data_IF_545358514282
#
_entry.id   IF_545358514282
#
_cell.length_a   1.000
_cell.length_b   1.000
_cell.length_c   1.000
_cell.angle_alpha   90.00
_cell.angle_beta   90.00
_cell.angle_gamma   90.00
#
_symmetry.space_group_name_H-M   'P 1'
#
loop_
_entity.id
_entity.type
_entity.pdbx_description
1 polymer ?
#
# COMPACT_ATOMS: atom_id res chain seq x y z
N UNK A 1 -14.74 19.81 -3.81
CA UNK A 1 -14.15 19.23 -5.03
C UNK A 1 -13.75 17.65 -4.20
N UNK A 2 -14.61 16.72 -4.85
CA UNK A 2 -13.66 15.24 -4.13
C UNK A 2 -13.21 15.36 -5.76
N UNK A 3 -12.02 14.46 -5.37
CA UNK A 3 -11.14 14.07 -6.68
C UNK A 3 -10.98 12.96 -6.61
N UNK A 4 -12.11 11.83 -5.54
CA UNK A 4 -12.19 10.39 -5.51
C UNK A 4 -12.45 9.61 -6.69
N UNK A 5 -11.43 8.97 -7.08
CA UNK A 5 -12.24 7.88 -7.66
C UNK A 5 -14.22 7.27 -7.44
N UNK A 6 -14.95 7.26 -8.15
CA UNK A 6 -16.23 6.64 -7.76
C UNK A 6 -15.88 5.05 -7.47
N UNK A 7 -16.97 4.91 -6.71
CA UNK A 7 -16.74 3.66 -6.48
C UNK A 7 -16.82 2.03 -7.39
N UNK A 8 -17.21 2.54 -8.78
CA UNK A 8 -17.07 2.07 -9.83
C UNK A 8 -15.50 1.88 -10.56
N UNK A 9 -15.15 3.18 -10.19
CA UNK A 9 -13.91 3.92 -10.65
C UNK A 9 -12.70 2.68 -9.96
N UNK A 10 -13.10 2.29 -8.23
CA UNK A 10 -12.35 2.15 -7.68
C UNK A 10 -12.37 0.43 -8.10
N UNK A 11 -13.16 -0.13 -8.06
CA UNK A 11 -13.68 -1.92 -8.44
C UNK A 11 -12.87 -1.87 -10.03
N UNK A 12 -12.72 -0.98 -10.79
CA UNK A 12 -12.56 -1.35 -12.27
C UNK A 12 -10.53 -1.15 -11.73
N UNK A 13 -10.17 -0.18 -11.42
CA UNK A 13 -8.66 0.12 -11.11
C UNK A 13 -8.15 -1.15 -10.37
N UNK A 14 -9.09 -2.36 -9.56
CA UNK A 14 -8.86 -3.17 -8.73
C UNK A 14 -8.83 -4.39 -9.49
N UNK A 15 -9.87 -4.71 -10.51
CA UNK A 15 -9.96 -5.65 -11.12
C UNK A 15 -9.04 -5.62 -12.02
N UNK A 16 -8.17 -4.68 -12.87
CA UNK A 16 -7.15 -4.49 -13.47
C UNK A 16 -6.08 -4.88 -13.12
N UNK A 17 -6.06 -4.59 -11.89
CA UNK A 17 -4.73 -5.29 -11.04
C UNK A 17 -4.65 -6.58 -10.91
N UNK A 18 -5.65 -7.29 -10.73
CA UNK A 18 -5.93 -8.51 -10.21
C UNK A 18 -5.56 -9.24 -11.89
N UNK A 19 -5.94 -8.59 -12.88
CA UNK A 19 -5.51 -9.34 -14.31
C UNK A 19 -4.26 -8.74 -14.72
N UNK A 20 -3.71 -7.84 -14.44
CA UNK A 20 -2.06 -7.71 -14.51
C UNK A 20 -1.42 -8.80 -13.67
N UNK A 21 -1.83 -8.75 -12.73
CA UNK A 21 -1.20 -9.78 -11.91
C UNK A 21 -0.95 -11.36 -12.28
N UNK A 22 -2.15 -11.48 -12.98
CA UNK A 22 -1.87 -13.11 -13.40
C UNK A 22 -1.71 -13.12 -15.16
N UNK A 23 -0.98 -11.99 -15.58
CA UNK A 23 -0.57 -12.11 -16.89
C UNK A 23 0.59 -12.88 -17.27
N UNK A 24 1.52 -13.12 -16.25
CA UNK A 24 3.11 -13.77 -16.22
C UNK A 24 2.24 -15.01 -16.18
N UNK A 25 1.24 -15.22 -15.55
CA UNK A 25 0.88 -16.81 -15.52
C UNK A 25 0.40 -17.43 -16.68
N UNK A 26 -0.30 -16.32 -17.63
CA UNK A 26 -0.84 -16.59 -18.67
C UNK A 26 -2.48 -17.28 -18.65
N UNK A 27 -3.26 -17.18 -17.42
CA UNK A 27 -4.39 -17.73 -16.99
C UNK A 27 -5.21 -17.15 -16.91
N UNK A 28 -6.09 -17.18 -17.57
CA UNK A 28 -7.63 -16.54 -17.59
C UNK A 28 -7.96 -16.83 -15.81
N UNK A 29 -8.38 -15.18 -15.27
CA UNK A 29 -8.65 -15.46 -14.28
C UNK A 29 -10.58 -15.49 -14.30
N UNK A 30 -10.88 -15.98 -12.97
CA UNK A 30 -12.80 -15.96 -12.73
C UNK A 30 -12.90 -14.77 -12.29
N UNK A 31 -14.66 -14.34 -12.35
CA UNK A 31 -14.95 -13.51 -11.41
C UNK A 31 -14.98 -13.66 -9.96
N UNK A 32 -15.14 -14.91 -10.16
CA UNK A 32 -14.92 -15.31 -8.38
C UNK A 32 -13.56 -15.11 -7.50
N UNK A 33 -12.39 -15.22 -8.66
CA UNK A 33 -10.95 -14.86 -8.21
C UNK A 33 -10.59 -13.31 -7.96
N UNK A 34 -11.59 -12.56 -8.76
CA UNK A 34 -11.19 -11.54 -8.49
C UNK A 34 -11.96 -10.39 -7.38
N UNK A 35 -13.27 -10.69 -7.26
CA UNK A 35 -14.03 -10.80 -6.11
C UNK A 35 -12.98 -10.98 -4.90
N UNK A 36 -12.72 -12.15 -4.87
CA UNK A 36 -11.97 -13.12 -3.68
C UNK A 36 -10.89 -12.12 -3.05
N UNK A 37 -10.04 -11.95 -4.74
CA UNK A 37 -8.81 -10.86 -4.42
C UNK A 37 -8.81 -9.78 -3.97
N UNK A 38 -9.27 -9.20 -4.71
CA UNK A 38 -9.66 -7.68 -5.03
C UNK A 38 -10.97 -6.62 -4.12
N UNK A 39 -11.98 -8.12 -3.22
CA UNK A 39 -12.68 -7.28 -2.37
C UNK A 39 -13.83 -6.42 -3.15
N UNK A 40 -13.62 -6.71 -4.38
CA UNK A 40 -14.99 -6.47 -5.45
C UNK A 40 -16.53 -7.05 -5.13
N UNK A 41 -17.59 -5.97 -4.71
CA UNK A 41 -18.77 -6.87 -4.31
C UNK A 41 -18.94 -7.94 -5.63
N UNK A 42 -19.55 -8.87 -5.40
CA UNK A 42 -19.71 -10.42 -6.33
C UNK A 42 -20.88 -9.57 -7.78
N UNK A 43 -21.78 -8.89 -6.77
CA UNK A 43 -22.69 -8.20 -7.45
C UNK A 43 -22.37 -7.21 -8.78
N UNK A 44 -21.23 -6.52 -8.42
CA UNK A 44 -20.76 -5.51 -9.35
C UNK A 44 -19.65 -6.13 -10.51
N UNK A 45 -19.16 -7.09 -9.96
CA UNK A 45 -17.71 -7.78 -10.94
C UNK A 45 -18.17 -7.94 -12.14
N UNK A 46 -19.13 -8.62 -12.68
CA UNK A 46 -19.41 -8.49 -13.89
C UNK A 46 -19.85 -7.20 -14.37
N UNK A 47 -19.88 -6.21 -14.51
CA UNK A 47 -20.24 -4.83 -14.78
C UNK A 47 -18.81 -4.55 -14.86
N UNK A 48 -18.13 -4.60 -14.34
CA UNK A 48 -16.57 -4.14 -14.03
C UNK A 48 -16.01 -4.69 -14.93
N UNK A 49 -15.92 -5.89 -15.12
CA UNK A 49 -15.20 -6.84 -16.06
C UNK A 49 -15.38 -6.31 -17.46
N UNK A 50 -17.09 -6.22 -17.72
CA UNK A 50 -17.46 -5.87 -18.71
C UNK A 50 -16.93 -4.20 -19.53
N UNK A 51 -16.85 -3.33 -18.52
CA UNK A 51 -16.49 -2.33 -18.63
C UNK A 51 -15.00 -2.28 -19.02
N UNK A 52 -13.90 -2.77 -18.91
CA UNK A 52 -12.40 -3.04 -19.08
C UNK A 52 -12.35 -3.98 -20.22
N UNK A 53 -13.83 -4.99 -20.49
CA UNK A 53 -13.63 -5.39 -21.59
C UNK A 53 -13.99 -4.48 -22.89
N UNK A 54 -14.98 -4.17 -22.79
CA UNK A 54 -15.58 -2.84 -23.84
C UNK A 54 -14.47 -1.54 -23.59
N UNK A 55 -13.68 -1.09 -22.65
CA UNK A 55 -12.75 -0.25 -22.95
C UNK A 55 -11.23 -0.68 -23.59
N UNK A 56 -11.35 -2.07 -24.39
CA UNK A 56 -10.29 -2.87 -25.04
C UNK A 56 -9.08 -2.95 -23.93
N UNK A 57 -9.57 -3.02 -22.42
CA UNK A 57 -8.27 -3.13 -21.56
C UNK A 57 -8.58 -4.65 -21.49
N UNK A 58 -9.28 -5.70 -21.34
CA UNK A 58 -9.45 -6.79 -20.94
C UNK A 58 -10.30 -7.61 -22.26
N UNK A 59 -9.95 -8.53 -22.63
CA UNK A 59 -10.57 -9.58 -22.94
C UNK A 59 -11.34 -10.59 -21.99
N UNK A 60 -12.42 -11.63 -23.36
CA UNK A 60 -12.77 -12.41 -21.89
C UNK A 60 -13.47 -13.74 -23.40
N UNK A 61 -13.58 -15.04 -22.46
CA UNK A 61 -13.93 -16.10 -22.85
C UNK A 61 -15.13 -16.42 -22.45
N UNK A 62 -16.34 -17.06 -22.82
CA UNK A 62 -17.32 -17.86 -21.99
C UNK A 62 -16.85 -19.19 -21.58
N UNK A 63 -17.23 -19.84 -20.71
CA UNK A 63 -17.02 -21.48 -20.58
C UNK A 63 -15.88 -22.17 -19.25
N UNK A 64 -15.71 -23.56 -19.60
CA UNK A 64 -15.14 -23.89 -18.45
C UNK A 64 -13.40 -23.61 -18.33
N UNK A 65 -13.09 -23.35 -19.24
CA UNK A 65 -11.40 -22.93 -19.23
C UNK A 65 -11.67 -21.37 -20.28
N UNK A 66 -12.66 -20.70 -19.65
CA UNK A 66 -12.70 -19.00 -20.35
C UNK A 66 -12.68 -18.67 -18.71
N UNK A 67 -12.57 -17.54 -19.23
CA UNK A 67 -12.48 -16.20 -18.28
C UNK A 67 -11.91 -14.81 -18.29
N UNK A 68 -11.35 -13.85 -17.88
CA UNK A 68 -10.73 -12.70 -18.64
C UNK A 68 -9.54 -12.01 -17.76
N UNK A 69 -8.72 -11.45 -19.07
CA UNK A 69 -7.67 -11.23 -19.18
C UNK A 69 -7.24 -10.31 -19.70
N UNK A 70 -5.93 -9.45 -19.41
CA UNK A 70 -5.40 -8.50 -20.47
C UNK A 70 -5.51 -8.25 -21.88
N UNK A 71 -5.97 -7.79 -22.48
CA UNK A 71 -6.16 -7.54 -24.23
C UNK A 71 -4.58 -7.24 -24.38
N UNK A 72 -3.54 -6.36 -23.69
CA UNK A 72 -2.58 -6.56 -23.90
C UNK A 72 -1.49 -6.16 -22.99
N UNK A 73 -0.03 -6.47 -23.28
CA UNK A 73 0.96 -6.44 -22.50
C UNK A 73 0.30 -5.17 -21.21
N UNK A 74 0.51 -5.22 -19.83
CA UNK A 74 0.56 -4.77 -18.34
C UNK A 74 1.13 -3.63 -18.73
N UNK A 75 2.64 -3.36 -18.97
CA UNK A 75 3.28 -2.31 -19.58
C UNK A 75 2.77 -1.13 -20.50
N UNK A 76 1.89 -1.66 -21.32
CA UNK A 76 1.05 -1.06 -22.54
C UNK A 76 -0.28 -0.70 -22.60
N UNK A 77 -0.63 -0.98 -20.92
CA UNK A 77 -2.02 0.00 -20.59
C UNK A 77 -1.86 0.99 -19.93
N UNK A 78 -1.92 2.37 -19.82
CA UNK A 78 -1.72 2.96 -18.63
C UNK A 78 -3.22 3.19 -17.90
N UNK A 79 -2.41 3.61 -16.76
CA UNK A 79 -3.58 4.06 -15.74
C UNK A 79 -5.08 4.85 -15.71
N UNK A 80 -4.56 5.97 -16.65
CA UNK A 80 -5.91 6.50 -17.16
C UNK A 80 -6.65 6.00 -18.25
N UNK A 81 -6.28 4.78 -18.98
CA UNK A 81 -7.06 3.97 -19.69
C UNK A 81 -7.93 3.13 -18.69
N UNK A 82 -7.14 2.86 -17.87
CA UNK A 82 -7.85 1.85 -16.53
C UNK A 82 -9.09 2.71 -16.39
N UNK A 83 -8.82 4.16 -15.20
CA UNK A 83 -9.71 4.81 -14.93
C UNK A 83 -11.09 5.66 -15.96
N UNK A 84 -10.79 6.03 -17.19
CA UNK A 84 -11.51 6.22 -18.43
C UNK A 84 -12.38 5.49 -18.78
N UNK A 85 -12.02 3.47 -18.52
CA UNK A 85 -12.83 2.86 -18.54
C UNK A 85 -14.39 2.88 -17.77
N UNK A 86 -14.08 3.37 -16.44
CA UNK A 86 -15.29 3.40 -15.40
C UNK A 86 -15.69 4.65 -15.49
N UNK A 87 -14.69 5.82 -15.39
CA UNK A 87 -14.94 7.32 -15.03
C UNK A 87 -16.04 8.00 -16.54
N UNK A 88 -15.50 7.59 -17.32
CA UNK A 88 -15.23 7.94 -18.62
C UNK A 88 -14.17 8.84 -18.91
N UNK A 89 -14.04 9.95 -20.53
CA UNK A 89 -12.80 10.37 -20.29
C UNK A 89 -12.45 11.72 -19.04
N UNK A 90 -11.64 11.74 -18.74
CA UNK A 90 -10.94 13.11 -18.08
C UNK A 90 -10.52 13.53 -19.13
N UNK A 91 -11.67 14.94 -19.20
CA UNK A 91 -11.54 16.08 -20.38
C UNK A 91 -10.66 17.50 -19.63
N UNK A 92 -9.40 17.56 -20.37
CA UNK A 92 -9.24 18.49 -19.98
C UNK A 92 -10.15 19.89 -19.81
N UNK A 93 -11.01 19.99 -20.89
CA UNK A 93 -11.93 20.90 -21.29
C UNK A 93 -13.09 21.50 -20.22
N UNK A 94 -13.35 20.39 -19.37
CA UNK A 94 -14.70 20.17 -18.28
C UNK A 94 -14.54 21.77 -17.53
N UNK A 95 -15.01 22.67 -17.33
CA UNK A 95 -15.07 23.61 -16.52
C UNK A 95 -15.20 23.37 -14.99
N UNK A 96 -14.00 24.01 -14.26
CA UNK A 96 -14.36 23.54 -12.61
C UNK A 96 -15.71 24.33 -12.34
N UNK A 97 -16.76 24.78 -12.29
CA UNK A 97 -17.43 25.73 -12.21
C UNK A 97 -18.91 25.30 -12.77
N UNK A 98 -18.69 24.30 -13.55
CA UNK A 98 -20.22 24.11 -14.69
C UNK A 98 -19.82 22.75 -15.11
N UNK A 99 -21.10 22.19 -15.22
CA UNK A 99 -21.16 21.42 -16.35
C UNK A 99 -21.55 21.84 -17.82
N UNK A 100 -20.64 20.87 -19.09
CA UNK A 100 -20.72 21.83 -20.13
C UNK A 100 -19.72 22.93 -20.60
N UNK A 101 -19.97 23.13 -21.79
CA UNK A 101 -19.09 24.07 -22.65
C UNK A 101 -18.75 25.41 -21.70
N UNK A 102 -17.78 26.16 -21.86
CA UNK A 102 -17.06 27.18 -20.69
C UNK A 102 -17.94 28.03 -21.36
N UNK A 103 -18.66 29.00 -20.38
CA UNK A 103 -19.60 30.29 -21.34
C UNK A 103 -18.17 31.51 -21.15
N UNK A 104 -17.08 31.24 -20.63
CA UNK A 104 -16.08 32.53 -20.17
C UNK A 104 -14.48 32.19 -20.64
N UNK A 105 -14.72 30.77 -21.23
CA UNK A 105 -13.17 30.05 -21.75
C UNK A 105 -11.98 31.54 -22.10
N UNK A 106 -12.92 32.40 -23.28
CA UNK A 106 -11.81 33.22 -23.32
C UNK A 106 -11.68 34.34 -22.42
N UNK A 107 -12.16 34.71 -21.32
CA UNK A 107 -12.28 35.45 -20.34
C UNK A 107 -12.01 35.51 -18.77
N UNK A 108 -11.90 33.79 -18.76
CA UNK A 108 -12.25 33.31 -17.44
C UNK A 108 -10.78 33.18 -16.76
N UNK A 109 -10.77 33.84 -15.72
CA UNK A 109 -9.35 34.01 -15.06
C UNK A 109 -9.02 32.59 -14.47
N UNK A 110 -9.50 31.31 -14.51
CA UNK A 110 -9.23 30.10 -13.27
C UNK A 110 -9.28 29.01 -14.81
N UNK A 111 -9.61 29.58 -16.11
CA UNK A 111 -9.33 28.66 -17.25
C UNK A 111 -8.22 27.66 -17.48
N UNK A 112 -7.48 29.05 -17.46
CA UNK A 112 -5.62 28.15 -17.80
C UNK A 112 -5.09 27.22 -16.65
N UNK A 113 -5.74 27.83 -15.29
CA UNK A 113 -4.95 27.38 -14.24
C UNK A 113 -5.51 26.08 -13.59
N UNK A 114 -6.97 25.84 -14.31
CA UNK A 114 -7.70 24.46 -14.23
C UNK A 114 -7.11 23.71 -15.09
N UNK A 115 -7.31 24.04 -16.80
CA UNK A 115 -6.93 23.35 -17.61
C UNK A 115 -5.19 22.90 -17.69
N UNK A 116 -4.60 23.48 -17.13
CA UNK A 116 -3.35 22.68 -16.92
C UNK A 116 -2.98 21.96 -15.69
N UNK A 117 -3.99 22.30 -14.84
CA UNK A 117 -4.03 21.03 -13.77
C UNK A 117 -4.67 19.58 -14.31
N UNK A 118 -5.32 19.88 -14.80
CA UNK A 118 -5.61 18.61 -15.50
C UNK A 118 -5.24 18.10 -16.51
N UNK A 119 -4.59 19.00 -16.96
CA UNK A 119 -3.60 17.87 -18.12
C UNK A 119 -2.57 17.38 -17.63
N UNK A 120 -2.01 18.08 -16.58
CA UNK A 120 -0.83 17.53 -15.58
C UNK A 120 -1.51 16.16 -15.11
N UNK A 121 -2.82 16.11 -14.36
CA UNK A 121 -3.12 14.82 -13.93
C UNK A 121 -3.32 13.94 -15.20
N UNK A 122 -3.89 13.66 -16.19
CA UNK A 122 -3.77 12.94 -17.16
C UNK A 122 -2.44 13.11 -17.77
N UNK A 123 -1.47 14.16 -17.70
CA UNK A 123 -0.05 13.05 -18.34
C UNK A 123 0.56 11.96 -16.92
N UNK A 124 0.41 12.50 -15.76
CA UNK A 124 1.11 11.34 -14.22
C UNK A 124 0.11 10.21 -14.87
N UNK A 125 -1.18 9.74 -14.88
CA UNK A 125 -1.85 9.06 -15.28
C UNK A 125 -1.62 8.09 -16.57
N UNK A 126 -1.30 8.77 -17.93
CA UNK A 126 -1.00 8.59 -18.41
C UNK A 126 0.43 7.50 -18.58
N UNK A 127 1.27 8.38 -18.33
CA UNK A 127 2.41 7.99 -17.72
C UNK A 127 3.21 6.86 -17.18
N UNK A 128 1.98 6.22 -16.13
CA UNK A 128 2.02 5.42 -15.41
C UNK A 128 1.24 4.14 -15.50
N UNK A 129 2.33 3.03 -15.73
CA UNK A 129 1.78 2.36 -16.23
C UNK A 129 0.90 0.69 -15.21
N UNK A 130 0.37 0.00 -15.82
CA UNK A 130 -0.32 -1.20 -15.20
C UNK A 130 0.66 -2.10 -14.61
N UNK A 131 1.81 -2.09 -15.20
CA UNK A 131 2.44 -2.73 -14.29
C UNK A 131 3.24 -2.47 -13.36
N UNK A 132 3.70 -1.20 -13.03
CA UNK A 132 4.10 -0.59 -12.34
C UNK A 132 3.18 -0.82 -11.00
N UNK A 133 2.15 -0.39 -11.36
CA UNK A 133 0.51 -0.65 -10.25
C UNK A 133 1.03 -1.59 -9.90
N UNK A 134 0.57 -2.97 -10.67
CA UNK A 134 0.54 -4.39 -10.34
C UNK A 134 1.62 -4.85 -9.43
N UNK A 135 2.76 -4.56 -10.17
CA UNK A 135 3.86 -4.61 -8.88
C UNK A 135 4.26 -4.13 -7.98
N UNK A 136 3.71 -2.68 -7.40
CA UNK A 136 4.02 -2.60 -6.50
C UNK A 136 2.29 -2.95 -5.68
N UNK A 137 1.92 -2.91 -6.21
CA UNK A 137 0.44 -4.03 -5.31
C UNK A 137 0.74 -4.99 -5.00
N UNK A 138 2.02 -5.76 -5.46
CA UNK A 138 2.36 -7.46 -5.06
C UNK A 138 3.23 -7.00 -4.14
N UNK A 139 4.11 -5.66 -4.10
CA UNK A 139 4.91 -5.51 -3.06
C UNK A 139 4.42 -5.18 -1.71
N UNK A 140 3.41 -4.57 -1.69
CA UNK A 140 2.52 -3.99 -0.81
C UNK A 140 1.87 -5.60 -0.09
N UNK A 141 1.52 -6.40 -1.18
CA UNK A 141 1.12 -7.56 -0.25
C UNK A 141 1.80 -8.76 0.49
N UNK A 142 3.34 -8.25 -0.30
CA UNK A 142 4.37 -9.07 -0.12
C UNK A 142 4.95 -8.53 1.46
N UNK A 143 4.46 -7.19 1.53
CA UNK A 143 5.29 -6.51 2.59
C UNK A 143 6.81 -5.92 2.11
N UNK A 144 7.28 -5.85 1.33
CA UNK A 144 8.61 -5.42 0.80
C UNK A 144 8.31 -3.79 0.25
N UNK A 145 7.19 -3.54 0.76
CA UNK A 145 6.87 -1.76 0.09
C UNK A 145 5.71 -1.22 1.68
N UNK A 146 6.85 -0.70 2.14
CA UNK A 146 5.89 -0.04 3.60
C UNK A 146 4.80 0.76 3.71
N UNK A 147 3.64 0.31 4.47
CA UNK A 147 2.12 1.75 4.07
C UNK A 147 1.98 1.88 5.79
N UNK A 148 1.30 2.97 5.54
CA UNK A 148 0.94 3.36 7.04
C UNK A 148 0.29 2.75 8.18
N UNK A 149 0.67 2.46 9.01
CA UNK A 149 -0.02 1.90 10.34
C UNK A 149 -1.66 1.84 10.04
N UNK A 150 -1.85 0.70 10.55
CA UNK A 150 -3.62 0.89 10.64
C UNK A 150 -3.80 0.48 8.96
N UNK A 151 -3.33 0.18 8.10
CA UNK A 151 -3.38 0.09 6.69
C UNK A 151 -3.94 -1.54 6.25
N UNK A 152 -4.76 -1.93 5.69
CA UNK A 152 -5.37 -2.98 5.28
C UNK A 152 -6.03 -3.33 4.30
N UNK A 153 -6.09 -4.20 3.61
CA UNK A 153 -7.26 -4.59 2.39
C UNK A 153 -8.05 -5.27 2.84
N UNK A 154 -9.31 -4.63 2.70
CA UNK A 154 -10.38 -5.83 3.01
C UNK A 154 -10.77 -6.88 2.63
N UNK A 155 -10.86 -7.63 3.41
CA UNK A 155 -11.06 -9.27 2.84
C UNK A 155 -9.46 -10.21 3.58
N UNK A 156 -8.30 -9.39 3.84
CA UNK A 156 -8.14 -10.34 4.64
C UNK A 156 -8.17 -10.41 5.79
N UNK A 157 -7.68 -11.52 6.86
CA UNK A 157 -7.57 -11.60 8.08
C UNK A 157 -6.60 -10.51 8.36
N UNK A 158 -6.61 -9.76 8.95
CA UNK A 158 -5.91 -8.81 9.83
C UNK A 158 -6.03 -8.31 11.22
N UNK A 159 -5.41 -8.22 11.89
CA UNK A 159 -5.39 -8.33 13.31
C UNK A 159 -4.48 -6.54 13.84
N UNK A 160 -5.34 -5.62 13.98
CA UNK A 160 -4.63 -4.54 14.76
C UNK A 160 -3.98 -4.65 15.94
N UNK A 161 -2.41 -3.99 15.62
CA UNK A 161 -1.96 -4.74 16.97
C UNK A 161 -1.45 -2.75 17.72
N UNK A 162 -1.03 -3.35 19.15
CA UNK A 162 -0.23 -2.00 19.43
C UNK A 162 0.24 -2.36 20.89
N UNK A 163 1.68 -1.51 20.98
CA UNK A 163 2.21 -1.91 21.91
C UNK A 163 3.21 -0.76 22.23
N UNK A 164 3.95 -0.65 23.29
CA UNK A 164 4.83 0.34 23.64
C UNK A 164 6.23 -0.08 24.06
N UNK A 165 7.31 0.12 24.42
CA UNK A 165 8.13 0.15 25.48
C UNK A 165 9.56 1.33 26.07
N UNK A 166 9.63 1.34 26.72
CA UNK A 166 10.57 2.65 27.46
C UNK A 166 11.77 2.22 26.81
N UNK A 167 12.41 3.47 26.37
CA UNK A 167 14.13 3.03 25.78
C UNK A 167 14.84 3.77 26.93
N UNK A 168 16.04 3.72 27.35
CA UNK A 168 16.87 4.50 28.16
C UNK A 168 17.99 6.03 27.65
N UNK A 169 17.10 6.61 26.68
CA UNK A 169 17.98 7.25 26.26
C UNK A 169 16.96 8.50 25.88
N UNK A 170 17.04 9.73 25.57
CA UNK A 170 16.38 10.57 25.44
C UNK A 170 16.10 10.88 23.83
N UNK A 171 15.09 11.53 23.36
CA UNK A 171 13.75 11.30 22.29
C UNK A 171 15.16 11.02 21.09
N UNK A 172 16.25 12.23 20.94
CA UNK A 172 16.97 13.16 20.26
C UNK A 172 17.90 11.78 19.83
N UNK A 173 18.71 11.42 21.18
CA UNK A 173 19.77 10.30 20.66
C UNK A 173 18.62 9.08 20.02
N UNK A 174 18.35 8.50 20.28
CA UNK A 174 17.18 7.62 19.99
C UNK A 174 16.65 7.93 18.56
N UNK A 175 16.64 8.88 18.50
CA UNK A 175 16.13 8.74 16.95
C UNK A 175 17.14 8.85 16.15
N UNK A 176 18.28 9.64 16.67
CA UNK A 176 19.81 9.55 15.68
C UNK A 176 20.45 7.99 15.09
N UNK A 177 20.03 7.38 16.31
CA UNK A 177 20.48 6.04 16.82
C UNK A 177 19.40 5.10 15.57
N UNK A 178 18.69 5.63 15.77
CA UNK A 178 17.03 4.51 14.83
C UNK A 178 17.37 4.89 13.00
N UNK A 179 17.87 5.89 13.25
CA UNK A 179 18.09 6.69 11.72
C UNK A 179 19.42 5.87 11.20
N UNK A 180 20.35 5.98 11.89
CA UNK A 180 21.83 5.53 11.55
C UNK A 180 21.57 3.57 11.60
N UNK A 181 20.62 3.20 11.96
CA UNK A 181 20.71 1.71 12.32
C UNK A 181 19.47 1.02 11.42
N UNK A 182 18.78 1.64 10.88
CA UNK A 182 17.66 1.49 9.68
C UNK A 182 18.25 0.47 8.98
N UNK A 183 19.13 0.19 8.40
CA UNK A 183 19.55 -0.86 7.11
C UNK A 183 20.22 -1.62 8.30
N UNK A 184 20.21 -2.07 9.55
CA UNK A 184 20.56 -2.96 10.92
C UNK A 184 19.30 -3.57 11.67
N UNK A 185 18.16 -3.25 10.85
CA UNK A 185 16.89 -3.93 11.63
C UNK A 185 17.32 -5.72 11.30
N UNK A 186 17.87 -6.18 10.31
CA UNK A 186 18.16 -7.26 9.92
C UNK A 186 18.12 -8.56 11.11
N UNK A 187 19.16 -8.01 12.56
CA UNK A 187 19.62 -8.40 13.33
C UNK A 187 18.67 -8.59 14.68
N UNK A 188 17.55 -7.25 14.21
CA UNK A 188 16.68 -7.25 15.60
C UNK A 188 15.40 -8.38 15.32
N UNK A 189 15.22 -8.74 14.22
CA UNK A 189 14.40 -9.70 13.77
C UNK A 189 14.86 -11.04 13.77
N UNK A 190 14.02 -11.91 14.12
CA UNK A 190 14.35 -13.59 14.52
C UNK A 190 15.05 -13.71 12.73
N UNK A 191 15.60 -14.69 12.84
CA UNK A 191 16.37 -15.78 11.54
C UNK A 191 15.29 -16.02 10.44
N UNK A 192 13.83 -16.29 10.97
CA UNK A 192 13.12 -16.86 10.06
C UNK A 192 12.48 -15.35 9.33
N UNK A 193 12.88 -14.40 9.68
CA UNK A 193 12.63 -13.21 8.42
C UNK A 193 13.37 -12.84 8.10
N UNK A 194 12.49 -12.75 6.39
CA UNK A 194 12.96 -12.45 5.20
C UNK A 194 13.43 -10.81 4.87
N UNK A 195 12.23 -10.21 5.51
CA UNK A 195 12.52 -8.33 4.48
C UNK A 195 11.68 -7.54 5.71
N UNK A 196 12.99 -6.12 5.95
CA UNK A 196 12.43 -5.33 6.35
C UNK A 196 12.63 -3.56 6.09
N UNK A 197 11.58 -3.56 5.99
CA UNK A 197 11.60 -1.73 5.29
C UNK A 197 11.40 -0.75 6.78
N UNK A 198 12.09 0.06 6.49
CA UNK A 198 11.84 1.12 7.75
C UNK A 198 12.05 2.68 6.75
N UNK A 199 11.41 3.24 6.75
CA UNK A 199 11.56 4.53 6.40
C UNK A 199 10.71 5.73 7.10
N UNK A 200 11.52 6.95 7.28
CA UNK A 200 11.30 7.79 7.90
C UNK A 200 9.97 9.01 7.00
N UNK A 201 9.03 9.11 7.90
CA UNK A 201 8.03 10.22 7.03
C UNK A 201 8.75 11.49 7.31
N UNK A 202 8.44 11.35 5.68
CA UNK A 202 9.36 13.19 5.62
C UNK A 202 7.94 14.38 5.77
N UNK A 203 7.67 15.25 6.60
CA UNK A 203 6.74 16.13 7.04
C UNK A 203 7.13 17.44 7.02
N UNK A 204 6.91 18.59 6.85
CA UNK A 204 7.37 19.36 8.14
C UNK A 204 6.28 19.79 8.90
N UNK A 205 5.43 19.22 9.47
CA UNK A 205 4.76 18.72 10.88
C UNK A 205 5.81 18.51 11.72
N UNK A 206 6.44 18.93 13.07
CA UNK A 206 6.39 18.41 14.11
C UNK A 206 6.62 17.00 14.74
N UNK A 207 5.78 16.54 15.05
CA UNK A 207 5.17 15.21 15.01
C UNK A 207 5.26 14.41 14.23
N UNK A 208 5.27 14.43 13.09
CA UNK A 208 5.37 13.62 12.02
C UNK A 208 6.74 13.08 11.79
N UNK A 209 7.64 14.15 11.76
CA UNK A 209 9.51 14.18 11.90
C UNK A 209 9.69 12.44 12.92
N UNK A 210 8.85 12.52 14.08
CA UNK A 210 9.14 11.13 14.55
C UNK A 210 8.50 10.47 14.61
N UNK A 211 8.07 10.13 13.51
CA UNK A 211 7.34 8.65 12.25
C UNK A 211 8.36 8.35 11.60
N UNK A 212 8.15 6.84 11.53
CA UNK A 212 8.62 6.14 10.71
C UNK A 212 7.34 5.06 10.26
N UNK A 213 7.50 4.78 8.88
CA UNK A 213 6.87 3.64 8.35
C UNK A 213 7.16 2.14 8.28
N UNK A 214 6.91 1.32 9.11
CA UNK A 214 7.72 0.11 9.46
C UNK A 214 6.96 -1.22 8.45
N UNK A 215 7.39 -1.55 7.72
CA UNK A 215 7.01 -2.97 7.01
C UNK A 215 7.81 -3.93 7.23
N UNK A 216 7.49 -5.16 8.00
CA UNK A 216 8.08 -6.15 8.29
C UNK A 216 7.55 -7.63 7.74
N UNK A 217 8.32 -8.32 6.31
CA UNK A 217 7.49 -9.62 6.80
C UNK A 217 8.20 -10.36 6.59
N UNK A 218 7.57 -11.91 7.43
CA UNK A 218 8.26 -13.02 7.95
C UNK A 218 7.73 -13.93 7.55
N UNK A 219 8.39 -15.47 7.58
CA UNK A 219 7.76 -16.70 7.62
C UNK A 219 7.70 -17.05 9.37
N UNK A 220 6.67 -18.00 9.64
CA UNK A 220 6.13 -18.76 10.61
C UNK A 220 5.22 -19.50 10.79
N UNK A 221 5.77 -21.38 10.91
CA UNK A 221 5.13 -22.51 11.06
C UNK A 221 4.40 -22.36 9.57
N UNK A 222 5.35 -21.97 8.16
CA UNK A 222 4.67 -22.46 7.06
C UNK A 222 4.19 -21.39 6.51
N UNK A 223 3.86 -20.57 7.31
CA UNK A 223 3.17 -19.38 6.79
C UNK A 223 3.57 -18.02 6.57
N UNK A 224 3.34 -16.90 5.60
CA UNK A 224 4.14 -15.82 5.55
C UNK A 224 3.01 -14.68 6.14
N UNK A 225 3.36 -13.65 6.76
CA UNK A 225 2.90 -12.33 7.07
C UNK A 225 3.46 -11.17 7.19
N UNK A 226 2.66 -10.31 6.83
CA UNK A 226 3.17 -8.89 7.02
C UNK A 226 2.62 -8.20 8.01
N UNK A 227 3.73 -7.68 8.49
CA UNK A 227 3.16 -6.05 9.54
C UNK A 227 3.63 -5.04 8.60
N UNK A 228 2.19 -4.13 8.69
CA UNK A 228 2.51 -2.79 8.32
C UNK A 228 2.32 -1.60 9.70
N UNK A 229 2.99 -0.65 9.91
CA UNK A 229 3.05 -0.17 11.16
C UNK A 229 3.28 1.11 10.89
N UNK A 230 3.09 2.13 11.98
CA UNK A 230 3.79 3.06 12.17
C UNK A 230 4.08 3.37 13.50
N UNK A 231 5.75 3.47 13.78
CA UNK A 231 6.73 2.95 14.71
C UNK A 231 6.84 5.01 15.33
N UNK A 232 6.41 5.23 16.27
CA UNK A 232 7.07 6.63 16.95
C UNK A 232 7.91 6.65 18.03
N UNK A 233 8.35 7.81 18.31
CA UNK A 233 9.46 7.97 19.56
C UNK A 233 8.57 9.51 19.63
N UNK A 234 8.27 8.93 21.20
CA UNK A 234 7.83 10.13 22.11
C UNK A 234 8.51 10.47 23.26
N UNK A 235 9.30 11.39 23.83
CA UNK A 235 10.05 11.91 25.10
C UNK A 235 9.05 11.41 26.19
N UNK A 236 9.62 10.70 26.91
CA UNK A 236 8.97 10.50 28.21
C UNK A 236 9.44 11.66 29.15
N UNK A 237 10.79 11.72 29.71
CA UNK A 237 11.43 12.66 30.63
C UNK A 237 13.02 13.07 29.49
N UNK A 238 13.56 13.72 30.52
CA UNK A 238 15.24 14.10 29.80
C UNK A 238 16.07 13.21 29.21
N UNK A 239 15.56 11.86 29.88
CA UNK A 239 16.84 11.05 29.76
C UNK A 239 15.78 9.35 28.94
N UNK A 240 14.62 9.33 28.75
CA UNK A 240 14.19 8.59 28.92
C UNK A 240 12.80 8.61 27.54
N UNK A 241 12.47 7.46 26.31
CA UNK A 241 11.79 8.12 25.08
C UNK A 241 10.91 6.57 25.47
N UNK A 242 9.81 6.80 24.93
CA UNK A 242 8.89 5.63 24.55
C UNK A 242 8.72 5.66 22.81
N UNK A 243 8.92 3.96 22.62
CA UNK A 243 9.23 3.60 21.29
C UNK A 243 8.05 2.93 21.66
N UNK A 244 6.98 3.24 20.64
CA UNK A 244 5.42 2.92 20.64
C UNK A 244 5.41 2.39 18.68
N UNK A 245 4.56 0.82 18.63
CA UNK A 245 3.98 0.57 17.89
C UNK A 245 2.61 0.71 17.27
N UNK A 246 2.16 1.06 16.30
CA UNK A 246 0.81 0.53 15.92
C UNK A 246 0.70 0.19 14.51
N UNK A 247 -0.55 -0.99 14.53
CA UNK A 247 0.59 -1.32 12.79
C UNK A 247 -1.14 -2.45 12.87
N UNK A 248 -1.01 -3.11 11.55
CA UNK A 248 -2.04 -4.64 11.10
C UNK A 248 -1.32 -5.21 10.30
N UNK A 249 -1.65 -6.17 11.27
CA UNK A 249 -1.04 -7.88 11.08
C UNK A 249 -1.72 -8.44 10.39
N UNK A 250 -1.06 -9.25 9.25
CA UNK A 250 -1.97 -9.97 8.00
C UNK A 250 -1.26 -10.71 7.92
N UNK A 251 -1.76 -11.98 7.19
CA UNK A 251 -1.19 -13.33 6.93
C UNK A 251 -1.54 -13.47 5.40
N UNK A 252 -0.26 -13.61 4.57
CA UNK A 252 -0.16 -13.35 3.14
C UNK A 252 -1.03 -14.76 2.18
N UNK A 253 -2.05 -14.37 1.72
CA UNK A 253 -3.05 -15.65 1.85
C UNK A 253 -2.33 -16.34 0.44
N UNK A 254 -1.14 -15.48 -1.02
CA UNK A 254 -0.94 -16.63 -1.56
C UNK A 254 0.42 -17.12 -1.27
N UNK A 255 0.65 -17.05 -0.19
CA UNK A 255 1.98 -17.95 0.23
C UNK A 255 1.79 -18.85 1.63
N UNK A 256 0.54 -18.88 2.02
CA UNK A 256 -0.22 -19.58 3.46
C UNK A 256 -0.61 -20.66 3.02
N UNK A 257 -0.81 -21.86 3.07
CA UNK A 257 -1.33 -23.24 2.81
C UNK A 257 -2.60 -23.45 4.05
N UNK A 258 -2.67 -22.57 5.10
CA UNK A 258 -3.21 -22.64 6.32
C UNK A 258 -3.32 -21.73 6.64
N UNK A 259 -4.75 -21.26 6.72
CA UNK A 259 -5.56 -19.98 7.30
C UNK A 259 -5.57 -20.51 8.53
N UNK A 260 -4.56 -19.28 9.72
CA UNK A 260 -4.78 -19.31 10.72
C UNK A 260 -6.03 -18.77 11.59
N UNK A 261 -6.59 -19.54 12.45
CA UNK A 261 -7.69 -18.28 13.29
C UNK A 261 -7.33 -16.87 13.66
N UNK A 262 -8.20 -16.13 13.88
CA UNK A 262 -8.15 -14.89 13.93
C UNK A 262 -7.30 -14.99 15.53
N UNK A 263 -7.98 -15.62 16.57
CA UNK A 263 -7.64 -15.76 17.77
C UNK A 263 -5.63 -16.07 17.93
N UNK A 264 -5.34 -17.15 17.03
CA UNK A 264 -4.46 -17.38 17.20
C UNK A 264 -3.28 -16.56 16.55
N UNK A 265 -3.86 -15.68 15.24
CA UNK A 265 -3.01 -14.57 14.66
C UNK A 265 -3.18 -13.38 15.55
N UNK A 266 -4.08 -12.85 16.24
CA UNK A 266 -3.94 -12.06 17.43
C UNK A 266 -2.89 -12.62 18.50
N UNK A 267 -3.02 -13.40 18.93
CA UNK A 267 -1.86 -14.32 19.91
C UNK A 267 -0.22 -13.97 19.25
N UNK A 268 0.35 -14.46 17.94
CA UNK A 268 1.54 -14.43 17.32
C UNK A 268 1.27 -12.95 17.08
N UNK A 269 0.57 -12.29 16.79
CA UNK A 269 1.09 -10.80 16.37
C UNK A 269 1.13 -9.93 17.63
N UNK A 270 0.67 -10.08 18.69
CA UNK A 270 0.90 -9.56 19.84
C UNK A 270 2.82 -10.00 20.43
N UNK A 271 2.63 -11.39 20.36
CA UNK A 271 4.28 -11.89 20.83
C UNK A 271 5.33 -11.29 20.06
N UNK A 272 5.29 -11.44 18.51
CA UNK A 272 6.01 -11.02 17.73
C UNK A 272 6.36 -9.15 18.02
N UNK A 273 5.21 -8.79 17.92
CA UNK A 273 5.75 -7.30 18.13
C UNK A 273 6.38 -6.73 19.52
N UNK A 274 5.78 -7.29 20.50
CA UNK A 274 7.03 -7.42 22.07
C UNK A 274 7.38 -7.72 21.12
N UNK A 275 8.17 -8.53 21.13
CA UNK A 275 9.36 -9.24 20.99
C UNK A 275 10.52 -7.92 20.07
N UNK A 276 9.77 -7.82 19.16
CA UNK A 276 10.24 -6.73 18.04
C UNK A 276 10.80 -6.12 18.90
N UNK A 277 9.98 -4.98 19.31
CA UNK A 277 10.21 -3.28 20.38
C UNK A 277 11.50 -3.99 21.68
N UNK A 278 11.24 -4.66 22.23
CA UNK A 278 12.26 -5.16 23.30
C UNK A 278 13.66 -5.40 22.90
N UNK A 279 13.78 -5.80 21.28
CA UNK A 279 14.91 -6.05 20.73
C UNK A 279 15.48 -4.38 20.14
N UNK A 280 14.65 -4.10 20.16
CA UNK A 280 15.08 -2.87 19.07
C UNK A 280 15.45 -1.86 20.24
N UNK A 281 14.86 -1.82 21.86
CA UNK A 281 15.01 -0.91 22.45
C UNK A 281 16.17 -1.27 22.79
N UNK A 282 16.71 -2.30 23.17
CA UNK A 282 18.30 -2.70 23.35
C UNK A 282 19.04 -2.49 22.37
N UNK A 283 19.05 -2.56 21.20
CA UNK A 283 20.09 -2.54 20.02
C UNK A 283 20.03 -0.98 20.22
N UNK A 284 19.27 0.19 20.65
CA UNK A 284 19.25 1.33 20.39
C UNK A 284 20.22 1.64 21.96
N UNK A 285 19.94 1.00 22.84
CA UNK A 285 20.87 1.05 24.56
C UNK A 285 21.96 0.52 24.14
N UNK A 286 22.40 -0.35 23.19
CA UNK A 286 23.83 -0.55 23.67
C UNK A 286 24.21 0.11 22.17
N UNK A 287 23.78 0.73 21.41
CA UNK A 287 24.83 1.15 20.14
C UNK A 287 25.73 2.37 20.91
N UNK A 288 27.15 2.52 21.66
CA UNK A 288 27.90 3.47 21.83
C UNK A 288 27.89 4.26 20.53
N UNK A 289 28.01 5.75 21.31
CA UNK A 289 28.61 7.06 20.32
C UNK A 289 29.69 6.43 19.94
N UNK A 290 29.97 6.22 18.53
CA UNK A 290 31.17 6.30 17.79
C UNK A 290 31.75 7.50 17.32
N UNK A 291 32.97 8.13 17.75
CA UNK A 291 33.08 9.75 17.41
C UNK A 291 33.23 9.71 16.13
N UNK A 292 32.07 11.19 15.78
CA UNK A 292 32.60 11.23 14.46
C UNK A 292 33.62 11.38 13.59
N UNK A 293 34.29 10.84 13.03
CA UNK A 293 35.73 10.82 12.56
C UNK A 293 35.68 11.79 11.84
N UNK A 294 36.63 13.12 12.12
CA UNK A 294 37.04 13.76 11.21
C UNK A 294 37.49 14.05 10.21
#
# INVERSE_FOLDING_TARGET
>A
MDMTLSKRGDYVVRSAISLARAFEEGVPRKIREVVSEMAVPRTFASQILADLVRAGVASSKAGRNGGYWLARAPGDISVLEVVEAAEGPLHAERCALGEGPCRWEAVCPLHETWSTATAALREVLAATTLAEVAARDRSIEMGTYPIPGGSHRMGFAAVEVADAVHVELDETAARTRLSRSAHLLGPVVDAACSEVALLPVTSPAPDEQRRYLLSWKFSAQGSDFVLDADLKLAAVDAERCELRLEGTWRQVPAMSPVRLEASKLDQLARCTVRSFLRRLARMLESASEEPVGR
#
